data_IF_066620504720
#
_entry.id   IF_066620504720
#
_cell.length_a   1.000
_cell.length_b   1.000
_cell.length_c   1.000
_cell.angle_alpha   90.00
_cell.angle_beta   90.00
_cell.angle_gamma   90.00
#
_symmetry.space_group_name_H-M   'P 1'
#
loop_
_entity.id
_entity.type
_entity.pdbx_description
1 polymer ?
#
# COMPACT_ATOMS: atom_id res chain seq x y z
N UNK A 1 -7.51 -10.35 -3.92
CA UNK A 1 -8.67 -11.04 -4.66
C UNK A 1 -9.68 -11.35 -3.58
N UNK A 2 -10.83 -11.14 -4.03
CA UNK A 2 -12.14 -12.12 -2.95
C UNK A 2 -13.27 -12.85 -3.65
N UNK A 3 -13.65 -13.75 -2.83
CA UNK A 3 -14.94 -14.95 -3.42
C UNK A 3 -15.86 -14.26 -2.28
N UNK A 4 -16.94 -15.01 -2.71
CA UNK A 4 -18.45 -15.50 -2.03
C UNK A 4 -18.11 -16.80 -2.69
N UNK A 5 -18.30 -18.11 -1.87
CA UNK A 5 -18.21 -19.37 -1.84
C UNK A 5 -19.40 -20.27 -1.13
N UNK A 6 -20.23 -20.80 -1.67
CA UNK A 6 -20.96 -22.00 -1.34
C UNK A 6 -19.97 -23.44 -1.23
N UNK A 7 -19.82 -23.58 -0.27
CA UNK A 7 -19.41 -25.46 -0.04
C UNK A 7 -20.02 -26.07 0.26
N UNK A 8 -20.23 -27.24 -0.14
CA UNK A 8 -20.75 -28.53 0.10
C UNK A 8 -20.16 -29.26 0.65
N UNK A 9 -20.43 -29.64 2.08
CA UNK A 9 -19.80 -30.61 3.08
C UNK A 9 -20.65 -31.75 3.67
N UNK A 10 -19.86 -32.80 4.29
CA UNK A 10 -21.08 -33.88 4.89
C UNK A 10 -21.86 -32.97 6.24
N UNK A 11 -21.60 -32.79 6.72
CA UNK A 11 -21.69 -31.83 7.47
C UNK A 11 -23.07 -30.91 6.96
N UNK A 12 -23.06 -29.98 6.10
CA UNK A 12 -23.66 -29.18 5.22
C UNK A 12 -23.87 -29.39 3.66
N UNK A 13 -24.85 -30.61 3.55
CA UNK A 13 -24.93 -31.53 2.55
C UNK A 13 -25.86 -30.23 1.08
N UNK A 14 -26.90 -29.36 1.94
CA UNK A 14 -27.67 -28.31 1.13
C UNK A 14 -26.45 -26.76 0.96
N UNK A 15 -25.28 -26.93 1.34
CA UNK A 15 -24.13 -25.95 1.39
C UNK A 15 -24.34 -24.99 1.94
N UNK A 16 -22.65 -24.58 2.38
CA UNK A 16 -22.73 -23.39 3.15
C UNK A 16 -21.90 -22.59 2.63
N UNK A 17 -22.22 -21.14 3.24
CA UNK A 17 -21.52 -19.90 2.20
C UNK A 17 -20.73 -19.50 3.56
N UNK A 18 -19.45 -18.83 2.68
CA UNK A 18 -18.30 -18.26 3.25
C UNK A 18 -17.32 -17.00 1.80
N UNK A 19 -16.75 -15.85 3.28
CA UNK A 19 -16.09 -15.27 2.34
C UNK A 19 -14.69 -15.47 2.21
N UNK A 20 -13.97 -16.08 1.06
CA UNK A 20 -12.62 -16.01 1.37
C UNK A 20 -11.98 -14.98 0.50
N UNK A 21 -10.63 -14.60 1.20
CA UNK A 21 -9.98 -13.01 0.53
C UNK A 21 -8.40 -14.14 0.81
N UNK A 22 -7.34 -13.63 -0.08
CA UNK A 22 -6.44 -14.09 -0.78
C UNK A 22 -5.44 -12.86 -0.84
N UNK A 23 -4.53 -12.71 -0.87
CA UNK A 23 -3.23 -12.34 -1.77
C UNK A 23 -2.95 -12.58 -2.76
N UNK A 24 -2.69 -11.84 -4.02
CA UNK A 24 -1.93 -12.74 -5.00
C UNK A 24 -0.69 -12.00 -4.68
N UNK A 25 0.38 -12.72 -4.68
CA UNK A 25 1.82 -12.95 -4.62
C UNK A 25 2.56 -12.22 -6.20
N UNK A 26 1.84 -12.68 -7.51
CA UNK A 26 2.26 -12.49 -8.44
C UNK A 26 2.24 -10.93 -8.48
N UNK A 27 1.11 -10.11 -8.11
CA UNK A 27 0.91 -9.17 -8.35
C UNK A 27 1.56 -8.24 -7.45
N UNK A 28 2.79 -7.70 -7.81
CA UNK A 28 3.84 -6.61 -7.51
C UNK A 28 3.88 -7.12 -5.63
N UNK A 29 4.51 -8.33 -6.02
CA UNK A 29 4.70 -9.09 -4.55
C UNK A 29 3.90 -9.63 -3.30
N UNK A 30 2.73 -9.26 -3.90
CA UNK A 30 1.83 -9.17 -2.96
C UNK A 30 1.49 -8.31 -1.80
N UNK A 31 1.97 -7.26 -2.29
CA UNK A 31 2.54 -5.83 -1.49
C UNK A 31 0.71 -5.06 -1.60
N UNK A 32 0.24 -4.79 -0.18
CA UNK A 32 -0.47 -4.53 -0.17
C UNK A 32 -0.57 -2.42 0.16
N UNK A 33 -1.51 -1.90 -0.98
CA UNK A 33 -1.51 -0.98 -1.26
C UNK A 33 -3.35 -0.36 -0.81
N UNK A 34 -3.78 1.03 -1.08
CA UNK A 34 -5.05 1.36 -0.72
C UNK A 34 -5.96 0.41 -1.29
N UNK A 35 -5.65 -0.02 -2.88
CA UNK A 35 -7.01 -0.81 -3.40
C UNK A 35 -7.14 -1.86 -2.78
N UNK A 36 -5.84 -2.82 -2.32
CA UNK A 36 -5.85 -3.90 -1.51
C UNK A 36 -6.83 -4.05 0.05
N UNK A 37 -6.17 -3.00 0.53
CA UNK A 37 -7.09 -2.59 1.59
C UNK A 37 -8.64 -2.42 1.17
N UNK A 38 -9.08 -1.44 0.68
CA UNK A 38 -10.29 -1.27 0.58
C UNK A 38 -10.96 -2.52 0.41
N UNK A 39 -10.32 -3.52 -1.02
CA UNK A 39 -11.41 -5.11 -0.70
C UNK A 39 -11.28 -6.06 0.10
N UNK A 40 -10.54 -5.78 0.99
CA UNK A 40 -9.99 -6.26 2.53
C UNK A 40 -11.18 -6.23 3.21
N UNK A 41 -11.31 -4.67 3.37
CA UNK A 41 -12.56 -4.02 4.29
C UNK A 41 -13.71 -4.04 3.56
N UNK A 42 -13.98 -4.37 2.00
CA UNK A 42 -15.34 -4.47 1.78
C UNK A 42 -15.87 -6.05 1.98
N UNK A 43 -14.83 -7.04 1.52
CA UNK A 43 -15.33 -7.97 1.92
C UNK A 43 -15.46 -8.47 2.98
N UNK A 44 -14.92 -8.37 4.11
CA UNK A 44 -14.74 -8.12 5.93
C UNK A 44 -16.38 -7.55 5.88
N UNK A 45 -16.59 -6.47 5.47
CA UNK A 45 -17.76 -6.16 5.86
C UNK A 45 -18.99 -6.81 5.51
N UNK A 46 -19.03 -7.37 3.91
CA UNK A 46 -20.03 -8.17 3.49
C UNK A 46 -19.86 -9.93 4.49
N UNK A 47 -18.75 -10.20 4.87
CA UNK A 47 -19.02 -11.01 5.42
C UNK A 47 -19.68 -11.47 7.12
N UNK A 48 -19.51 -10.13 7.59
CA UNK A 48 -20.28 -9.75 8.79
C UNK A 48 -21.40 -9.49 8.38
N UNK A 49 -22.13 -8.94 7.48
CA UNK A 49 -23.21 -8.43 6.82
C UNK A 49 -24.26 -9.80 6.72
N UNK A 50 -23.55 -10.62 6.36
CA UNK A 50 -24.33 -11.43 5.88
C UNK A 50 -24.08 -12.94 6.99
N UNK A 51 -23.45 -12.74 7.98
CA UNK A 51 -23.15 -13.31 9.00
C UNK A 51 -22.07 -14.78 8.78
N UNK A 52 -21.63 -14.63 7.81
CA UNK A 52 -20.96 -16.15 7.46
C UNK A 52 -19.51 -15.71 7.19
N UNK A 53 -18.37 -17.04 7.77
CA UNK A 53 -17.35 -17.40 7.86
C UNK A 53 -16.53 -16.32 7.18
N UNK A 54 -15.31 -16.01 7.65
CA UNK A 54 -14.34 -15.02 6.53
C UNK A 54 -13.00 -16.39 6.46
N UNK A 55 -12.59 -16.69 6.14
CA UNK A 55 -11.17 -16.90 5.63
C UNK A 55 -10.10 -16.09 4.66
N UNK A 56 -9.12 -15.91 5.22
CA UNK A 56 -8.04 -15.19 5.04
C UNK A 56 -6.87 -15.96 4.80
N UNK A 57 -6.24 -15.87 3.18
CA UNK A 57 -4.96 -16.93 2.70
C UNK A 57 -3.97 -15.54 2.58
N UNK A 58 -3.03 -14.81 3.75
CA UNK A 58 -2.08 -13.96 3.93
C UNK A 58 -0.94 -14.88 3.13
N UNK A 59 -0.82 -14.18 2.56
CA UNK A 59 0.39 -14.41 1.48
C UNK A 59 0.67 -12.87 0.23
N UNK A 60 1.81 -12.10 1.42
CA UNK A 60 2.51 -10.50 1.34
C UNK A 60 3.26 -10.27 1.45
N UNK A 61 3.95 -9.36 0.78
CA UNK A 61 5.11 -8.37 1.35
C UNK A 61 4.51 -7.31 2.36
N UNK A 62 3.82 -7.49 3.12
CA UNK A 62 3.53 -6.15 3.83
C UNK A 62 2.97 -4.89 3.01
N UNK A 63 2.80 -3.43 3.67
CA UNK A 63 2.44 -2.39 3.21
C UNK A 63 3.24 -2.29 2.05
N UNK A 64 3.01 -1.42 0.70
CA UNK A 64 3.29 -1.25 -0.44
C UNK A 64 4.35 0.20 -0.09
N UNK A 65 5.81 0.14 -0.07
CA UNK A 65 6.84 0.93 -0.44
C UNK A 65 6.68 1.40 -1.49
N UNK A 66 6.19 2.96 -1.43
CA UNK A 66 6.45 3.53 -3.50
C UNK A 66 7.36 4.88 -3.06
N UNK A 67 8.16 4.90 -3.97
CA UNK A 67 8.59 6.18 -4.54
C UNK A 67 8.17 6.82 -5.50
N UNK A 68 8.06 8.06 -4.98
CA UNK A 68 7.09 9.38 -6.39
C UNK A 68 8.22 8.99 -7.55
N UNK A 69 7.53 7.91 -8.72
CA UNK A 69 8.30 7.67 -9.82
C UNK A 69 7.99 8.61 -10.59
N UNK A 70 7.50 9.39 -10.72
CA UNK A 70 7.43 10.27 -12.06
C UNK A 70 8.07 11.69 -11.29
N UNK A 71 8.42 11.81 -9.87
CA UNK A 71 9.42 12.83 -9.83
C UNK A 71 11.21 12.27 -9.83
N UNK A 72 11.19 10.79 -9.55
CA UNK A 72 12.31 9.96 -9.69
C UNK A 72 13.22 10.21 -11.05
N UNK A 73 12.17 10.28 -12.56
CA UNK A 73 12.72 10.71 -13.63
C UNK A 73 13.13 12.04 -14.08
N UNK A 74 13.02 12.80 -13.06
CA UNK A 74 12.98 14.37 -13.59
C UNK A 74 14.27 15.40 -12.36
N UNK A 75 13.84 14.58 -11.24
CA UNK A 75 14.61 15.39 -10.35
C UNK A 75 16.04 15.71 -11.07
N UNK A 76 16.96 16.63 -10.79
CA UNK A 76 18.37 16.86 -10.67
C UNK A 76 19.14 16.79 -9.24
N UNK A 77 20.38 17.08 -9.57
CA UNK A 77 21.19 16.64 -7.96
C UNK A 77 21.70 18.44 -8.71
N UNK A 78 21.55 19.44 -7.47
CA UNK A 78 22.81 20.09 -7.15
C UNK A 78 23.68 19.97 -6.42
N UNK A 79 25.34 19.48 -7.23
CA UNK A 79 26.02 19.02 -6.26
C UNK A 79 26.91 20.05 -5.61
N UNK A 80 27.85 19.99 -4.79
CA UNK A 80 28.39 20.58 -3.92
C UNK A 80 29.65 20.96 -5.28
N UNK A 81 30.26 20.31 -5.67
CA UNK A 81 31.24 20.21 -6.86
C UNK A 81 30.49 19.38 -7.94
N UNK A 82 30.54 20.17 -9.48
CA UNK A 82 30.06 18.87 -10.87
C UNK A 82 30.64 18.01 -10.98
N UNK A 83 32.05 18.57 -10.35
CA UNK A 83 33.33 18.01 -11.09
C UNK A 83 33.73 16.36 -10.19
N UNK A 84 33.66 16.74 -9.14
CA UNK A 84 33.58 15.92 -8.21
C UNK A 84 32.10 15.60 -7.13
N UNK A 85 31.38 14.48 -8.29
CA UNK A 85 30.50 14.28 -7.14
C UNK A 85 30.30 13.65 -5.84
N UNK A 86 31.08 12.66 -5.94
CA UNK A 86 32.17 12.34 -4.42
C UNK A 86 32.05 13.18 -2.81
N UNK A 87 32.14 14.65 -3.60
CA UNK A 87 32.21 15.20 -2.22
C UNK A 87 30.69 16.02 -2.02
N UNK A 88 29.49 15.53 -2.71
CA UNK A 88 28.09 15.22 -2.00
C UNK A 88 27.22 16.33 -2.94
N UNK A 89 25.95 17.09 -2.21
CA UNK A 89 25.24 17.37 -3.30
C UNK A 89 24.17 18.84 -1.87
N UNK A 90 24.20 19.74 -2.18
CA UNK A 90 23.70 20.66 -1.56
C UNK A 90 22.05 20.40 -1.61
N UNK A 91 21.50 19.99 -2.77
CA UNK A 91 19.99 19.96 -2.51
C UNK A 91 19.60 19.40 -3.90
N UNK A 92 18.00 18.37 -4.34
CA UNK A 92 17.40 17.90 -5.17
C UNK A 92 16.64 19.15 -5.83
N UNK A 93 16.37 19.05 -7.29
CA UNK A 93 15.77 20.27 -7.76
C UNK A 93 14.73 19.66 -9.10
N UNK A 94 13.79 20.67 -9.73
CA UNK A 94 13.76 20.77 -10.43
C UNK A 94 13.62 21.94 -11.71
N UNK A 95 14.01 21.24 -12.85
CA UNK A 95 14.34 22.68 -13.64
C UNK A 95 12.25 23.61 -13.32
N UNK A 96 12.37 24.70 -13.95
CA UNK A 96 10.88 25.33 -13.82
C UNK A 96 10.11 24.24 -14.99
N UNK A 97 10.56 24.08 -16.36
CA UNK A 97 10.02 22.68 -17.30
C UNK A 97 9.07 21.82 -16.66
N UNK A 98 10.12 20.82 -15.86
CA UNK A 98 10.01 19.81 -15.47
C UNK A 98 9.06 19.98 -14.05
N UNK A 99 9.27 21.15 -13.49
CA UNK A 99 7.93 21.30 -12.26
C UNK A 99 6.99 21.68 -12.99
N UNK A 100 6.75 22.37 -13.75
CA UNK A 100 5.54 22.88 -14.71
C UNK A 100 4.80 21.33 -14.97
N UNK A 101 5.33 20.36 -15.70
CA UNK A 101 4.51 18.64 -15.85
C UNK A 101 4.52 18.01 -14.92
N UNK A 102 5.10 18.71 -13.84
CA UNK A 102 4.10 17.74 -12.60
C UNK A 102 3.42 18.31 -11.66
N UNK A 103 3.32 19.67 -11.77
CA UNK A 103 2.73 20.57 -10.82
C UNK A 103 1.60 20.47 -10.51
N UNK A 104 0.81 20.03 -11.85
CA UNK A 104 -0.40 19.44 -11.45
C UNK A 104 -1.08 18.17 -11.16
N UNK A 105 -0.19 17.27 -10.68
CA UNK A 105 -0.32 16.24 -9.65
C UNK A 105 0.09 16.27 -8.30
N UNK A 106 0.04 17.31 -7.77
CA UNK A 106 0.62 17.93 -6.27
C UNK A 106 1.80 16.59 -5.64
N UNK A 107 2.45 15.94 -6.41
CA UNK A 107 3.18 15.12 -6.19
C UNK A 107 4.73 15.98 -5.51
N UNK A 108 4.69 16.81 -5.40
CA UNK A 108 6.07 17.18 -5.26
C UNK A 108 6.07 18.99 -4.35
N UNK A 109 6.33 19.15 -3.12
CA UNK A 109 6.43 20.59 -3.17
C UNK A 109 8.10 20.77 -2.80
N UNK A 110 8.24 22.09 -3.55
CA UNK A 110 9.66 22.71 -3.89
C UNK A 110 9.36 24.16 -3.85
N UNK A 111 10.44 24.81 -3.50
CA UNK A 111 10.51 26.19 -3.50
C UNK A 111 11.29 26.71 -4.55
N UNK A 112 11.03 27.83 -5.08
CA UNK A 112 11.74 28.52 -6.44
C UNK A 112 13.26 29.48 -5.74
N UNK A 113 13.98 29.31 -6.51
CA UNK A 113 15.65 29.91 -6.16
C UNK A 113 15.98 30.05 -7.45
N UNK A 114 17.13 31.13 -7.10
CA UNK A 114 17.79 31.57 -8.49
C UNK A 114 19.39 30.66 -7.57
N UNK A 115 20.14 29.84 -8.28
CA UNK A 115 21.32 29.32 -8.30
C UNK A 115 22.11 29.14 -9.30
N UNK A 116 23.33 29.61 -9.44
CA UNK A 116 24.20 29.60 -11.05
C UNK A 116 23.66 30.38 -12.09
N UNK A 117 22.24 31.00 -11.74
CA UNK A 117 22.04 31.98 -12.73
C UNK A 117 20.79 31.36 -13.87
N UNK A 118 20.18 29.87 -13.48
CA UNK A 118 19.62 29.35 -13.46
C UNK A 118 18.18 29.43 -12.71
N UNK A 119 16.59 29.73 -12.71
CA UNK A 119 15.80 29.24 -11.62
C UNK A 119 15.74 28.20 -11.73
N UNK A 120 15.93 27.73 -10.40
CA UNK A 120 15.21 25.76 -9.63
C UNK A 120 14.44 26.11 -8.53
N UNK A 121 13.58 24.53 -8.78
CA UNK A 121 12.41 24.50 -7.88
C UNK A 121 12.98 23.55 -6.96
N UNK A 122 13.74 23.92 -5.87
CA UNK A 122 14.40 23.47 -5.08
C UNK A 122 13.49 22.45 -4.18
N UNK A 123 13.30 21.00 -4.23
CA UNK A 123 12.37 20.42 -3.67
C UNK A 123 12.87 20.42 -2.43
N UNK A 124 11.62 20.31 -1.37
CA UNK A 124 11.26 19.95 0.12
C UNK A 124 10.73 19.08 0.76
N UNK A 125 9.49 18.48 0.21
CA UNK A 125 9.03 17.11 0.57
C UNK A 125 8.70 16.54 -0.70
N UNK A 126 8.70 14.95 -1.05
CA UNK A 126 7.92 14.18 -2.19
C UNK A 126 6.83 13.64 -1.45
N UNK A 127 5.58 14.12 -1.71
CA UNK A 127 4.04 13.76 -1.71
C UNK A 127 4.05 12.11 -2.38
N UNK A 128 4.42 12.35 -3.45
CA UNK A 128 3.97 11.10 -4.88
C UNK A 128 2.77 10.98 -4.80
N UNK A 129 2.71 10.82 -6.38
CA UNK A 129 1.09 10.63 -6.98
C UNK A 129 0.08 9.77 -6.44
N UNK A 130 0.57 9.26 -5.40
CA UNK A 130 0.00 8.51 -4.13
C UNK A 130 0.23 9.02 -3.17
N UNK A 131 0.14 9.76 -2.85
CA UNK A 131 0.58 10.50 -1.36
C UNK A 131 -1.04 10.97 -0.98
N UNK A 132 -1.13 11.53 0.42
CA UNK A 132 -2.49 11.15 1.48
C UNK A 132 -3.72 11.81 0.34
N UNK A 133 -4.42 11.02 -0.10
CA UNK A 133 -5.82 11.47 -0.21
C UNK A 133 -6.22 11.08 1.05
N UNK A 134 -6.80 11.69 1.73
CA UNK A 134 -7.08 11.77 3.32
C UNK A 134 -8.04 10.75 3.60
N UNK A 135 -8.16 9.70 3.34
CA UNK A 135 -8.61 8.60 3.94
C UNK A 135 -8.01 7.09 3.87
N UNK A 136 -6.96 6.89 3.89
CA UNK A 136 -6.19 5.83 3.69
C UNK A 136 -5.37 5.94 5.11
N UNK A 137 -6.25 5.28 5.80
CA UNK A 137 -6.25 4.78 7.44
C UNK A 137 -5.87 3.48 6.85
N UNK A 138 -4.57 2.68 6.82
CA UNK A 138 -4.35 1.29 6.92
C UNK A 138 -5.54 0.23 7.58
N UNK A 139 -6.64 0.00 7.14
CA UNK A 139 -7.27 -0.49 7.68
C UNK A 139 -7.55 -1.92 8.46
N UNK A 140 -6.59 -2.76 7.75
CA UNK A 140 -6.39 -4.25 7.87
C UNK A 140 -5.54 -4.64 9.17
N UNK A 141 -5.25 -3.67 10.27
CA UNK A 141 -4.87 -4.16 11.37
C UNK A 141 -6.26 -3.86 12.38
N UNK A 142 -6.71 -2.62 11.90
CA UNK A 142 -8.06 -2.78 12.56
C UNK A 142 -9.15 -3.59 12.56
N UNK A 143 -9.09 -4.38 11.11
CA UNK A 143 -9.95 -5.43 10.67
C UNK A 143 -9.50 -6.67 11.59
N UNK A 144 -8.25 -7.04 11.60
CA UNK A 144 -7.71 -8.11 11.79
C UNK A 144 -7.97 -8.66 13.10
N UNK A 145 -7.99 -7.11 14.14
CA UNK A 145 -7.91 -6.88 15.61
C UNK A 145 -9.83 -6.85 15.96
N UNK A 146 -10.59 -7.12 15.42
CA UNK A 146 -11.73 -6.77 15.43
C UNK A 146 -12.43 -7.71 16.06
N UNK A 147 -13.14 -7.73 17.01
CA UNK A 147 -13.92 -8.57 17.62
C UNK A 147 -14.42 -9.00 16.81
N UNK A 148 -15.45 -10.03 16.30
CA UNK A 148 -15.97 -10.73 15.40
C UNK A 148 -17.38 -11.69 16.38
N UNK A 149 -18.38 -11.54 15.69
CA UNK A 149 -19.12 -12.97 16.01
C UNK A 149 -19.70 -13.82 14.95
N UNK A 150 -18.48 -13.97 14.21
CA UNK A 150 -18.75 -14.62 12.75
C UNK A 150 -17.13 -15.54 13.15
N UNK A 151 -17.34 -16.97 12.52
CA UNK A 151 -15.84 -17.61 12.67
C UNK A 151 -15.11 -16.98 11.70
N UNK A 152 -13.61 -16.71 11.62
CA UNK A 152 -12.70 -16.56 11.21
C UNK A 152 -11.84 -17.41 11.60
N UNK A 153 -11.25 -17.50 10.36
CA UNK A 153 -9.48 -18.36 10.23
C UNK A 153 -8.69 -17.64 9.48
N UNK A 154 -7.66 -17.71 9.42
CA UNK A 154 -6.29 -17.32 9.06
C UNK A 154 -5.08 -17.80 8.85
N UNK A 155 -4.76 -18.39 6.92
CA UNK A 155 -3.73 -18.84 6.74
C UNK A 155 -2.61 -18.19 6.87
N UNK A 156 -1.30 -18.01 6.80
CA UNK A 156 -0.45 -17.30 6.44
C UNK A 156 0.68 -18.39 5.64
N UNK A 157 1.04 -18.12 4.44
CA UNK A 157 2.57 -18.44 3.59
C UNK A 157 3.50 -17.60 3.15
N UNK A 158 4.51 -17.74 3.06
CA UNK A 158 5.82 -16.83 3.05
C UNK A 158 5.58 -16.13 4.20
N UNK A 159 6.79 -16.08 5.15
CA UNK A 159 7.53 -15.21 6.51
C UNK A 159 8.46 -14.40 6.11
N UNK A 160 7.78 -13.05 5.15
CA UNK A 160 8.50 -12.24 4.86
C UNK A 160 8.33 -10.90 5.58
N UNK A 161 6.86 -10.69 5.76
CA UNK A 161 6.67 -9.05 6.30
C UNK A 161 6.00 -9.11 7.70
N UNK A 162 6.61 -8.43 8.58
CA UNK A 162 5.84 -8.01 9.83
C UNK A 162 4.57 -7.10 10.05
N UNK A 163 4.08 -7.34 8.62
CA UNK A 163 2.57 -5.88 8.85
C UNK A 163 1.61 -6.85 8.74
N UNK A 164 1.66 -8.38 8.79
CA UNK A 164 0.64 -9.20 8.70
C UNK A 164 0.52 -10.26 9.99
N UNK A 165 1.41 -10.26 10.59
CA UNK A 165 1.67 -11.08 11.72
C UNK A 165 2.33 -10.85 12.89
N UNK A 166 1.00 -9.96 14.05
CA UNK A 166 1.52 -9.88 15.53
C UNK A 166 0.65 -11.42 15.80
N UNK A 167 1.10 -11.98 16.49
CA UNK A 167 0.59 -13.41 16.98
C UNK A 167 -0.95 -13.12 17.45
N UNK A 168 -1.56 -14.48 16.38
CA UNK A 168 -2.79 -14.82 16.16
C UNK A 168 -3.16 -15.82 15.75
N UNK A 169 -2.48 -16.91 15.13
CA UNK A 169 -2.68 -18.20 14.91
C UNK A 169 -3.56 -18.95 16.21
N UNK A 170 -4.52 -18.66 15.98
CA UNK A 170 -5.71 -19.53 16.78
C UNK A 170 -6.20 -20.04 15.59
N UNK A 171 -6.13 -21.41 15.02
CA UNK A 171 -7.21 -22.27 15.01
C UNK A 171 -8.54 -22.82 15.74
N UNK A 172 -9.44 -21.68 15.77
CA UNK A 172 -10.28 -22.42 16.56
C UNK A 172 -11.53 -23.20 15.80
N UNK A 173 -11.44 -24.65 16.27
CA UNK A 173 -11.99 -24.98 16.19
C UNK A 173 -13.17 -25.37 16.93
#
# INVERSE_FOLDING_TARGET
VAWKMTLNTPEYPEGRDLILIANDITYLIGSFGPKEDIVFNLASELSRKLKIPRIYFAANSGARIGLAEEVKALFKIAWEDSDEPDKGFKYLYLTTEDYTKISALNSVKAILIEDEGEARYKITYLIGSFGPKEDIVFNLASELSRKLKIPRIYFAANSGARIGLAEEVKALF
#
